data_IF_385676594776
#
_entry.id   IF_385676594776
#
_cell.length_a   1.000
_cell.length_b   1.000
_cell.length_c   1.000
_cell.angle_alpha   90.00
_cell.angle_beta   90.00
_cell.angle_gamma   90.00
#
_symmetry.space_group_name_H-M   'P 1'
#
loop_
_entity.id
_entity.type
_entity.pdbx_description
1 polymer ?
#
# COMPACT_ATOMS: atom_id res chain seq x y z
N UNK A 1 -9.05 -17.34 26.89
CA UNK A 1 -9.04 -15.71 26.77
C UNK A 1 -7.33 -15.50 27.11
N UNK A 2 -6.60 -15.86 25.53
CA UNK A 2 -5.20 -15.84 26.13
C UNK A 2 -4.19 -14.25 26.08
N UNK A 3 -4.03 -14.24 27.54
CA UNK A 3 -3.08 -13.16 28.02
C UNK A 3 -3.02 -12.14 26.86
N UNK A 4 -3.75 -11.14 26.78
CA UNK A 4 -3.11 -9.67 25.95
C UNK A 4 -2.04 -9.09 26.99
N UNK A 5 -0.81 -9.39 26.56
CA UNK A 5 -0.04 -8.58 27.13
C UNK A 5 -0.04 -7.08 26.28
N UNK A 6 0.23 -6.23 27.12
CA UNK A 6 -0.47 -4.68 26.59
C UNK A 6 1.22 -4.63 25.88
N UNK A 7 0.11 -4.27 23.95
CA UNK A 7 1.01 -3.74 23.11
C UNK A 7 0.88 -2.03 23.03
N UNK A 8 2.57 -1.66 23.35
CA UNK A 8 2.89 -0.22 23.62
C UNK A 8 3.66 0.33 22.21
N UNK A 9 3.25 1.35 21.96
CA UNK A 9 3.56 2.13 20.48
C UNK A 9 3.90 3.27 21.03
N UNK A 10 5.14 3.34 20.62
CA UNK A 10 5.63 4.88 20.58
C UNK A 10 6.44 5.58 19.22
N UNK A 11 6.23 6.66 18.84
CA UNK A 11 6.48 7.02 17.87
C UNK A 11 7.19 8.08 18.03
N UNK A 12 8.51 7.94 17.12
CA UNK A 12 9.93 8.53 16.39
C UNK A 12 9.71 9.63 15.47
N UNK A 13 10.60 10.36 15.25
CA UNK A 13 10.95 11.29 13.89
C UNK A 13 9.50 11.85 13.34
N UNK A 14 8.78 12.10 14.17
CA UNK A 14 7.10 12.63 13.69
C UNK A 14 7.62 14.10 12.86
N UNK A 15 7.31 13.79 11.64
CA UNK A 15 7.16 15.36 10.81
C UNK A 15 5.27 15.27 9.93
N UNK A 16 5.35 16.62 10.44
CA UNK A 16 4.11 17.26 10.12
C UNK A 16 4.33 17.72 8.26
N UNK A 17 3.91 16.99 7.31
CA UNK A 17 4.05 17.23 6.00
C UNK A 17 2.94 17.74 5.32
N UNK A 18 2.86 18.72 5.13
CA UNK A 18 1.76 19.89 4.64
C UNK A 18 1.69 19.62 3.21
N UNK A 19 2.53 19.29 2.58
CA UNK A 19 2.14 19.53 1.08
C UNK A 19 1.96 17.71 0.31
N UNK A 20 2.16 17.14 1.41
CA UNK A 20 1.39 16.00 0.85
C UNK A 20 -0.36 15.39 1.98
N UNK A 21 -0.50 16.57 2.37
CA UNK A 21 -1.96 16.02 3.68
C UNK A 21 -1.77 15.15 4.34
N UNK A 22 -0.32 15.02 5.29
CA UNK A 22 -0.14 14.30 6.52
C UNK A 22 1.14 14.19 7.03
N UNK A 23 0.67 13.50 8.09
CA UNK A 23 1.56 13.02 9.31
C UNK A 23 2.19 11.69 8.86
N UNK A 24 3.72 11.85 9.23
CA UNK A 24 4.62 10.85 8.88
C UNK A 24 5.57 10.43 10.10
N UNK A 25 5.44 9.43 10.58
CA UNK A 25 6.59 9.03 11.65
C UNK A 25 7.22 7.32 11.86
N UNK A 26 8.17 7.09 12.15
CA UNK A 26 8.59 5.96 12.90
C UNK A 26 7.43 5.16 13.55
N UNK A 27 7.14 4.36 13.73
CA UNK A 27 6.46 3.46 14.42
C UNK A 27 6.89 2.47 15.08
N UNK A 28 7.64 2.60 16.46
CA UNK A 28 7.86 1.53 17.36
C UNK A 28 7.04 0.65 18.06
N UNK A 29 7.06 -0.42 18.27
CA UNK A 29 5.65 -1.69 18.60
C UNK A 29 6.37 -2.52 20.13
N UNK A 30 6.02 -2.37 20.83
CA UNK A 30 6.71 -3.32 22.03
C UNK A 30 5.07 -3.85 22.04
N UNK A 31 5.52 -5.58 22.26
CA UNK A 31 4.65 -6.62 22.35
C UNK A 31 5.56 -7.78 22.93
N UNK A 32 5.72 -7.53 24.12
CA UNK A 32 6.35 -8.39 25.31
C UNK A 32 5.40 -9.85 24.75
N UNK A 33 5.30 -10.90 24.77
CA UNK A 33 5.05 -12.44 25.16
C UNK A 33 3.76 -12.56 23.33
N UNK A 34 4.10 -11.68 23.10
CA UNK A 34 3.33 -12.03 21.42
C UNK A 34 4.13 -11.86 20.33
N UNK A 35 4.26 -12.65 19.47
CA UNK A 35 5.42 -13.17 18.55
C UNK A 35 5.01 -12.00 17.33
N UNK A 36 4.02 -11.46 17.33
CA UNK A 36 3.92 -10.07 16.03
C UNK A 36 2.31 -9.26 16.40
N UNK A 37 2.03 -7.97 15.97
CA UNK A 37 1.01 -7.49 15.91
C UNK A 37 0.78 -7.20 14.99
N UNK A 38 -1.14 -7.33 14.32
CA UNK A 38 -1.26 -7.05 13.10
C UNK A 38 -1.39 -5.71 12.74
N UNK A 39 -1.23 -5.62 11.68
CA UNK A 39 -1.46 -4.16 10.94
C UNK A 39 -3.05 -3.62 11.10
N UNK A 40 -4.39 -3.96 11.48
CA UNK A 40 -4.94 -3.75 11.45
C UNK A 40 -4.99 -2.96 12.98
N UNK A 41 -4.93 -3.74 13.86
CA UNK A 41 -4.98 -3.62 15.28
C UNK A 41 -4.25 -2.48 15.38
N UNK A 42 -2.74 -1.98 14.46
CA UNK A 42 -1.90 -1.33 14.99
C UNK A 42 -2.72 0.34 14.20
N UNK A 43 -3.46 -0.11 12.96
CA UNK A 43 -4.13 0.72 12.37
C UNK A 43 -4.86 1.79 13.39
N UNK A 44 -5.96 0.61 14.26
CA UNK A 44 -6.98 0.92 15.53
C UNK A 44 -6.39 1.59 16.22
N UNK A 45 -5.35 1.19 16.49
CA UNK A 45 -4.66 2.00 17.79
C UNK A 45 -4.15 3.33 17.78
N UNK A 46 -3.51 3.42 16.79
CA UNK A 46 -3.23 4.86 16.32
C UNK A 46 -4.42 5.66 15.64
N UNK A 47 -5.20 5.52 15.33
CA UNK A 47 -6.97 5.93 14.83
C UNK A 47 -7.29 6.69 16.63
N UNK A 48 -7.14 5.90 17.15
CA UNK A 48 -7.76 6.07 18.68
C UNK A 48 -6.72 7.10 19.39
N UNK A 49 -5.56 6.91 19.23
CA UNK A 49 -4.18 8.22 19.62
C UNK A 49 -4.42 9.13 18.89
N UNK A 50 -4.56 9.48 17.87
CA UNK A 50 -4.38 10.49 17.25
C UNK A 50 -5.87 10.90 17.01
N UNK A 51 -7.18 10.53 17.51
CA UNK A 51 -8.12 11.20 16.72
C UNK A 51 -8.66 10.54 15.54
N UNK A 52 -8.33 10.00 14.30
CA UNK A 52 -8.37 9.75 13.56
C UNK A 52 -9.16 8.46 13.04
N UNK A 53 -9.72 8.12 11.75
CA UNK A 53 -10.23 7.18 11.10
C UNK A 53 -9.08 6.19 10.87
N UNK A 54 -9.32 4.49 11.06
CA UNK A 54 -8.65 3.53 10.60
C UNK A 54 -8.62 3.76 9.05
N UNK A 55 -9.18 4.36 8.53
CA UNK A 55 -9.07 4.30 6.98
C UNK A 55 -8.32 5.03 6.48
N UNK A 56 -7.73 6.79 7.60
CA UNK A 56 -6.73 7.46 7.16
C UNK A 56 -5.45 7.02 7.43
N UNK A 57 -5.32 5.42 8.23
CA UNK A 57 -4.07 5.51 8.94
C UNK A 57 -3.51 4.68 8.13
N UNK A 58 -2.09 4.37 7.66
CA UNK A 58 -1.63 3.61 6.39
C UNK A 58 -0.41 3.07 7.39
N UNK A 59 -0.45 1.46 7.47
CA UNK A 59 1.09 1.21 8.07
C UNK A 59 1.87 0.65 7.69
N UNK A 60 2.85 0.23 7.83
CA UNK A 60 4.17 -0.30 6.52
C UNK A 60 5.58 -0.67 7.49
N UNK A 61 6.22 -1.56 6.33
CA UNK A 61 7.55 -1.91 6.68
C UNK A 61 8.02 -1.77 7.62
N UNK A 62 7.17 -2.75 8.84
CA UNK A 62 7.42 -3.76 9.94
C UNK A 62 8.44 -4.61 9.47
N UNK A 63 9.41 -4.60 10.49
CA UNK A 63 10.49 -5.52 10.85
C UNK A 63 10.27 -6.00 12.29
N UNK A 64 10.31 -7.14 12.75
CA UNK A 64 10.56 -7.56 13.96
C UNK A 64 12.02 -7.75 14.00
N UNK A 65 12.33 -7.53 15.54
CA UNK A 65 13.98 -7.21 15.98
C UNK A 65 13.86 -8.85 16.23
N UNK A 66 15.41 -9.02 15.89
CA UNK A 66 15.90 -9.98 16.46
C UNK A 66 15.43 -10.58 17.86
N UNK A 67 15.23 -11.99 18.46
CA UNK A 67 14.88 -11.90 19.79
C UNK A 67 13.17 -12.00 20.00
N UNK A 68 12.80 -10.99 19.15
CA UNK A 68 11.31 -10.29 19.12
C UNK A 68 10.74 -9.27 20.10
N UNK A 69 9.25 -9.15 20.12
CA UNK A 69 9.20 -8.46 21.76
C UNK A 69 9.15 -6.87 21.01
N UNK A 70 9.56 -6.17 19.93
CA UNK A 70 10.06 -5.23 19.50
C UNK A 70 9.78 -5.64 17.77
N UNK A 71 8.98 -4.36 17.69
CA UNK A 71 9.25 -4.21 16.01
C UNK A 71 9.33 -2.73 15.69
N UNK A 72 9.93 -2.24 14.59
CA UNK A 72 9.80 -1.10 13.79
C UNK A 72 9.76 -1.34 12.85
N UNK A 73 8.44 0.43 12.41
CA UNK A 73 7.99 0.32 10.44
C UNK A 73 7.56 1.90 10.72
N UNK A 74 6.69 2.25 9.99
CA UNK A 74 6.62 3.27 9.27
C UNK A 74 4.72 3.61 9.28
N UNK A 75 4.34 4.57 9.82
CA UNK A 75 3.24 5.34 9.74
C UNK A 75 3.12 6.42 9.02
N UNK A 76 2.03 6.10 8.53
CA UNK A 76 0.98 7.89 7.57
C UNK A 76 -0.29 7.83 8.45
N UNK A 77 -0.63 9.25 8.76
CA UNK A 77 -1.93 9.45 9.06
C UNK A 77 -2.31 10.63 7.91
N UNK A 78 -3.01 10.51 7.17
CA UNK A 78 -3.54 11.21 6.14
C UNK A 78 -4.88 12.45 6.73
N UNK A 79 -4.87 13.54 6.31
CA UNK A 79 -5.70 14.83 7.06
C UNK A 79 -7.43 14.10 6.10
N UNK A 80 -6.87 13.70 4.84
CA UNK A 80 -7.99 13.71 3.94
C UNK A 80 -7.87 11.98 3.43
N UNK A 81 -9.54 11.34 3.23
CA UNK A 81 -9.50 9.90 1.70
C UNK A 81 -8.92 10.42 0.98
N UNK A 82 -9.17 11.58 0.43
CA UNK A 82 -8.81 12.45 -1.38
C UNK A 82 -7.49 12.11 -1.51
N UNK A 83 -7.05 12.89 -0.62
CA UNK A 83 -5.22 12.54 -0.34
C UNK A 83 -4.46 11.47 -0.49
N UNK A 84 -5.04 10.51 0.09
CA UNK A 84 -4.52 9.29 0.57
C UNK A 84 -4.65 8.64 -0.93
N UNK A 85 -5.94 8.58 -1.22
CA UNK A 85 -5.75 8.09 -2.69
C UNK A 85 -4.66 8.59 -3.76
N UNK A 86 -4.79 9.89 -3.76
CA UNK A 86 -3.94 10.58 -4.80
C UNK A 86 -2.71 10.54 -4.53
N UNK A 87 -2.39 10.56 -3.26
CA UNK A 87 -0.25 9.92 -3.14
C UNK A 87 -0.34 8.59 -2.72
N UNK A 88 -1.20 7.61 -2.22
CA UNK A 88 -0.79 6.61 -1.98
C UNK A 88 0.14 5.98 -3.24
N UNK A 89 0.72 4.71 -3.11
CA UNK A 89 0.89 4.31 -4.29
C UNK A 89 -0.05 3.06 -4.08
N UNK A 90 -1.04 2.62 -5.39
CA UNK A 90 -1.58 1.78 -5.80
C UNK A 90 -2.09 0.76 -5.16
N UNK A 91 -0.88 -0.43 -4.85
CA UNK A 91 -0.42 -1.32 -4.64
C UNK A 91 -0.91 -1.60 -2.84
N UNK A 92 -0.68 -0.48 -2.14
CA UNK A 92 -1.18 -0.04 -1.06
C UNK A 92 -2.26 0.46 -1.14
N UNK A 93 -3.15 1.00 -1.48
CA UNK A 93 -4.82 1.10 -1.74
C UNK A 93 -5.77 -0.18 -2.22
N UNK A 94 -5.15 -1.04 -2.69
CA UNK A 94 -5.96 -2.58 -3.12
C UNK A 94 -5.49 -3.31 -1.69
N UNK A 95 -4.36 -3.16 -1.10
CA UNK A 95 -4.20 -4.06 0.20
C UNK A 95 -5.27 -3.42 1.29
N UNK A 96 -5.96 -2.16 1.03
CA UNK A 96 -6.39 -1.84 2.01
C UNK A 96 -7.79 -1.50 1.97
N UNK A 97 -8.33 -2.14 0.51
CA UNK A 97 -9.51 -2.17 -0.20
C UNK A 97 -10.24 -0.98 -0.73
N UNK A 98 -8.97 0.12 -0.58
CA UNK A 98 -9.70 1.64 -1.26
C UNK A 98 -9.51 1.54 -2.80
N UNK A 99 -8.93 0.75 -3.59
CA UNK A 99 -9.01 0.58 -4.66
C UNK A 99 -8.92 -1.14 -5.26
N UNK A 100 -9.76 -1.12 -6.63
CA UNK A 100 -9.41 -2.60 -7.38
C UNK A 100 -8.32 -3.03 -8.17
N UNK A 101 -7.68 -4.03 -7.95
CA UNK A 101 -6.66 -4.70 -8.37
C UNK A 101 -6.94 -4.33 -9.91
N UNK A 102 -5.92 -4.09 -11.09
CA UNK A 102 -5.88 -3.56 -11.87
C UNK A 102 -5.78 -5.00 -13.09
N UNK A 103 -6.37 -5.74 -13.47
CA UNK A 103 -5.72 -7.02 -14.12
C UNK A 103 -4.71 -6.25 -15.51
N UNK A 104 -3.76 -7.16 -15.71
CA UNK A 104 -2.74 -6.77 -16.79
C UNK A 104 -2.64 -8.04 -17.51
N UNK A 105 -1.67 -7.92 -18.84
CA UNK A 105 -1.37 -9.27 -19.12
C UNK A 105 0.12 -9.22 -18.83
N UNK A 106 0.58 -10.30 -18.97
CA UNK A 106 1.83 -10.68 -18.84
C UNK A 106 3.12 -9.68 -18.86
N UNK A 107 4.06 -9.66 -18.33
CA UNK A 107 5.14 -8.37 -18.52
C UNK A 107 5.48 -8.79 -19.97
N UNK A 108 5.60 -10.40 -20.57
CA UNK A 108 5.84 -10.66 -21.75
C UNK A 108 5.32 -10.58 -22.67
N UNK A 109 3.93 -10.89 -22.71
CA UNK A 109 2.78 -10.57 -23.79
C UNK A 109 3.07 -9.24 -24.34
N UNK A 110 2.91 -8.46 -23.16
CA UNK A 110 2.87 -6.61 -23.40
C UNK A 110 4.23 -6.24 -24.52
N UNK A 111 5.15 -7.03 -23.93
CA UNK A 111 6.55 -7.01 -24.57
C UNK A 111 6.75 -7.10 -26.43
N UNK A 112 5.90 -8.65 -25.94
CA UNK A 112 5.37 -8.91 -27.44
C UNK A 112 4.69 -8.15 -28.48
N UNK A 113 3.46 -7.94 -27.92
CA UNK A 113 2.38 -6.76 -28.90
C UNK A 113 3.54 -6.13 -29.00
N UNK A 114 3.93 -5.01 -28.09
CA UNK A 114 4.48 -4.07 -28.71
C UNK A 114 6.02 -4.16 -29.63
N UNK A 115 6.65 -5.15 -29.55
CA UNK A 115 7.20 -5.54 -30.58
C UNK A 115 6.99 -5.77 -31.92
N UNK A 116 5.54 -6.73 -31.97
CA UNK A 116 4.89 -6.57 -33.36
C UNK A 116 4.22 -5.13 -33.86
N UNK A 117 3.67 -4.78 -32.68
CA UNK A 117 3.38 -3.03 -33.09
C UNK A 117 4.26 -2.04 -33.45
N UNK A 118 5.53 -2.43 -33.62
CA UNK A 118 6.76 -2.06 -33.87
C UNK A 118 6.64 -1.90 -35.51
N UNK A 119 5.87 -2.90 -35.76
CA UNK A 119 6.89 -3.55 -37.32
C UNK A 119 5.93 -2.82 -38.15
N UNK A 120 5.24 -2.12 -38.36
CA UNK A 120 3.64 -1.21 -38.55
C UNK A 120 4.69 0.48 -38.05
N UNK A 121 3.63 1.05 -39.28
CA UNK A 121 3.89 2.85 -38.89
C UNK A 121 2.53 3.06 -39.27
N UNK A 122 2.24 4.46 -38.66
CA UNK A 122 0.99 5.22 -38.44
C UNK A 122 -0.07 4.30 -38.16
N UNK A 123 -1.52 4.75 -38.85
CA UNK A 123 -2.40 3.83 -38.37
C UNK A 123 -2.43 2.29 -38.34
N UNK A 124 -1.81 1.68 -39.04
CA UNK A 124 -1.45 -0.06 -39.73
C UNK A 124 -1.05 -0.36 -38.23
N UNK A 125 -0.65 0.34 -36.55
CA UNK A 125 -0.06 -0.15 -36.17
C UNK A 125 -1.35 -0.55 -34.86
N UNK A 126 -2.45 -0.13 -35.22
CA UNK A 126 -3.41 -0.39 -34.49
C UNK A 126 -4.37 -0.88 -35.41
N UNK A 127 -4.36 -1.45 -36.93
CA UNK A 127 -5.61 -2.12 -37.07
C UNK A 127 -4.27 -3.45 -37.68
N UNK A 128 -3.24 -3.30 -37.77
CA UNK A 128 -2.41 -4.73 -38.35
C UNK A 128 -2.38 -5.83 -36.75
N UNK A 129 -3.09 -5.20 -35.99
CA UNK A 129 -3.22 -6.32 -34.52
C UNK A 129 -4.21 -6.82 -34.02
N UNK A 130 -5.29 -6.04 -34.73
CA UNK A 130 -6.56 -7.35 -34.98
C UNK A 130 -6.33 -8.46 -36.28
N UNK A 131 -6.57 -9.40 -35.78
CA UNK A 131 -6.40 -10.64 -36.93
C UNK A 131 -7.47 -10.21 -38.15
N UNK A 132 -6.93 -10.30 -39.28
CA UNK A 132 -7.87 -9.88 -40.45
C UNK A 132 -9.50 -10.67 -40.03
N UNK A 133 -10.49 -9.84 -39.97
CA UNK A 133 -12.05 -10.76 -40.05
C UNK A 133 -11.78 -11.59 -41.10
N UNK A 134 -11.30 -13.46 -41.57
CA UNK A 134 -11.47 -14.11 -42.23
C UNK A 134 -13.17 -13.81 -42.61
N UNK A 135 -13.82 -13.21 -43.59
CA UNK A 135 -15.24 -13.13 -44.22
C UNK A 135 -15.36 -14.47 -44.26
N UNK A 136 -16.68 -14.81 -44.29
CA UNK A 136 -17.57 -16.27 -44.67
C UNK A 136 -17.46 -16.38 -45.92
#
# INVERSE_FOLDING_TARGET
MADSAPVTLRTRKFITNRLLARRQFVLDVLHPGIPNVSKEELSEKLAAMYKTDKKRVVTFGFRTVFGGGRSTGFALIYDNEESQKKFEPKYRLVRSGLAAKVEKPSRKLRKERKNRAKKFRGTQKIKGAEPAKKGK
#
